data_IF_026773129024
#
_entry.id   IF_026773129024
#
_cell.length_a   1.000
_cell.length_b   1.000
_cell.length_c   1.000
_cell.angle_alpha   90.00
_cell.angle_beta   90.00
_cell.angle_gamma   90.00
#
_symmetry.space_group_name_H-M   'P 1'
#
loop_
_entity.id
_entity.type
_entity.pdbx_description
1 polymer ?
#
# COMPACT_ATOMS: atom_id res chain seq x y z
N UNK A 1 -12.98 -37.41 3.21
CA UNK A 1 -13.71 -35.70 2.53
C UNK A 1 -13.89 -35.23 4.30
N UNK A 2 -13.58 -35.32 5.31
CA UNK A 2 -13.41 -34.88 6.63
C UNK A 2 -12.46 -34.88 6.70
N UNK A 3 -10.83 -34.50 7.02
CA UNK A 3 -9.74 -34.65 7.53
C UNK A 3 -9.37 -33.33 7.69
N UNK A 4 -10.06 -32.03 7.50
CA UNK A 4 -9.52 -30.36 8.15
C UNK A 4 -9.42 -29.80 9.29
N UNK A 5 -10.80 -30.53 9.77
CA UNK A 5 -10.95 -30.26 11.33
C UNK A 5 -9.42 -30.41 12.13
N UNK A 6 -9.06 -32.12 12.04
CA UNK A 6 -8.19 -31.81 12.79
C UNK A 6 -6.81 -31.91 12.93
N UNK A 7 -6.21 -30.87 11.66
CA UNK A 7 -4.67 -30.12 11.59
C UNK A 7 -4.57 -29.22 12.47
N UNK A 8 -6.21 -28.49 12.87
CA UNK A 8 -5.88 -27.23 13.84
C UNK A 8 -4.77 -27.23 15.22
N UNK A 9 -3.83 -28.34 15.14
CA UNK A 9 -3.27 -28.17 16.49
C UNK A 9 -1.57 -27.31 15.91
N UNK A 10 -0.77 -26.96 14.17
CA UNK A 10 -0.46 -25.67 14.41
C UNK A 10 -1.08 -25.28 13.09
N UNK A 11 -1.90 -25.06 13.02
CA UNK A 11 -2.87 -23.83 12.09
C UNK A 11 -4.23 -23.18 12.90
N UNK A 12 -3.43 -22.84 13.89
CA UNK A 12 -4.51 -22.52 14.65
C UNK A 12 -4.88 -20.73 14.51
N UNK A 13 -6.03 -20.86 14.01
CA UNK A 13 -7.48 -19.46 14.14
C UNK A 13 -6.53 -18.34 14.50
N UNK A 14 -6.14 -17.33 13.53
CA UNK A 14 -5.67 -16.19 14.01
C UNK A 14 -7.25 -15.31 14.28
N UNK A 15 -8.15 -15.95 15.49
CA UNK A 15 -9.09 -15.51 16.42
C UNK A 15 -8.65 -14.12 16.82
N UNK A 16 -7.75 -13.09 16.66
CA UNK A 16 -7.79 -12.10 17.48
C UNK A 16 -8.01 -11.04 17.62
N UNK A 17 -8.97 -10.44 18.75
CA UNK A 17 -9.33 -9.03 18.44
C UNK A 17 -8.28 -8.45 18.11
N UNK A 18 -7.84 -7.81 17.38
CA UNK A 18 -6.59 -7.34 16.82
C UNK A 18 -7.05 -5.86 17.99
N UNK A 19 -5.83 -5.82 19.16
CA UNK A 19 -6.31 -4.27 19.98
C UNK A 19 -4.85 -3.82 18.78
N UNK A 20 -5.14 -3.11 18.06
CA UNK A 20 -4.68 -2.43 17.35
C UNK A 20 -4.37 -1.22 18.40
N UNK A 21 -2.85 -0.78 18.59
CA UNK A 21 -2.33 0.43 19.83
C UNK A 21 -1.55 1.22 18.50
N UNK A 22 -1.48 2.19 18.54
CA UNK A 22 -0.94 3.23 17.45
C UNK A 22 -0.31 4.42 18.28
N UNK A 23 1.02 4.89 17.61
CA UNK A 23 2.00 5.86 18.52
C UNK A 23 2.45 6.64 16.89
N UNK A 24 2.53 7.79 16.98
CA UNK A 24 2.87 8.32 15.99
C UNK A 24 4.47 8.74 16.58
N UNK A 25 5.47 9.19 15.28
CA UNK A 25 6.41 9.11 15.49
C UNK A 25 6.89 10.75 14.45
N UNK A 26 6.06 10.90 13.81
CA UNK A 26 5.97 12.31 13.15
C UNK A 26 5.69 13.47 13.80
N UNK A 27 5.95 14.49 13.70
CA UNK A 27 6.05 15.76 14.24
C UNK A 27 4.84 16.47 13.31
N UNK A 28 4.36 16.43 12.18
CA UNK A 28 3.53 16.80 11.45
C UNK A 28 3.01 15.46 10.81
N UNK A 29 1.26 16.38 10.55
CA UNK A 29 0.25 15.46 10.54
C UNK A 29 0.49 14.69 8.91
N UNK A 30 0.36 13.33 8.98
CA UNK A 30 1.13 12.17 7.91
C UNK A 30 0.20 12.29 6.28
N UNK A 31 0.62 12.38 5.41
CA UNK A 31 -0.12 12.27 4.06
C UNK A 31 -0.30 10.55 4.34
N UNK A 32 0.26 9.77 4.31
CA UNK A 32 0.30 8.17 4.18
C UNK A 32 -1.11 8.27 4.86
N UNK A 33 -1.90 7.00 4.49
CA UNK A 33 -2.78 6.04 5.40
C UNK A 33 -2.51 4.79 5.39
N UNK A 34 -2.97 4.50 6.64
CA UNK A 34 -2.82 2.84 6.64
C UNK A 34 -4.17 2.00 6.06
N UNK A 35 -3.64 1.56 4.87
CA UNK A 35 -4.58 0.42 4.37
C UNK A 35 -4.34 -1.28 4.92
N UNK A 36 -5.63 -1.41 5.17
CA UNK A 36 -6.18 -3.08 5.64
C UNK A 36 -7.09 -3.95 4.45
N UNK A 37 -6.37 -4.46 4.25
CA UNK A 37 -7.04 -5.85 3.36
C UNK A 37 -7.90 -6.64 4.68
N UNK A 38 -8.71 -6.80 4.51
CA UNK A 38 -9.72 -7.90 5.07
C UNK A 38 -10.30 -9.02 4.38
N UNK A 39 -10.69 -9.71 4.90
CA UNK A 39 -11.02 -11.11 4.03
C UNK A 39 -12.06 -11.81 4.63
N UNK A 40 -13.55 -12.54 4.12
CA UNK A 40 -13.64 -13.78 4.45
C UNK A 40 -14.53 -14.55 4.00
N UNK A 41 -13.72 -15.93 3.66
CA UNK A 41 -14.74 -17.03 3.00
C UNK A 41 -15.45 -17.75 3.72
N UNK A 42 -16.85 -17.21 3.66
CA UNK A 42 -17.91 -18.52 4.17
C UNK A 42 -17.95 -19.88 3.76
N UNK A 43 -17.87 -19.52 2.86
CA UNK A 43 -17.39 -21.33 1.94
C UNK A 43 -16.53 -22.30 2.72
N UNK A 44 -15.37 -21.80 3.25
CA UNK A 44 -14.82 -22.54 4.35
C UNK A 44 -14.77 -22.04 5.28
N UNK A 45 -16.12 -22.15 5.91
CA UNK A 45 -17.40 -21.70 7.37
C UNK A 45 -16.75 -20.33 8.06
N UNK A 46 -15.90 -19.40 7.17
CA UNK A 46 -15.44 -18.00 7.79
C UNK A 46 -16.39 -17.42 8.52
N UNK A 47 -16.85 -17.41 9.46
CA UNK A 47 -17.72 -16.28 10.44
C UNK A 47 -17.70 -14.79 10.16
N UNK A 48 -16.12 -14.54 11.02
CA UNK A 48 -15.56 -12.87 10.74
C UNK A 48 -14.72 -12.65 9.67
N UNK A 49 -14.52 -11.33 9.56
CA UNK A 49 -13.25 -10.94 9.19
C UNK A 49 -12.07 -10.92 9.21
N UNK A 50 -11.34 -11.33 8.81
CA UNK A 50 -9.88 -11.18 9.38
C UNK A 50 -8.60 -10.21 8.56
N UNK A 51 -7.66 -10.32 8.65
CA UNK A 51 -6.99 -9.55 8.38
C UNK A 51 -6.00 -10.30 7.09
N UNK A 52 -5.36 -9.69 5.67
CA UNK A 52 -5.40 -10.14 5.10
C UNK A 52 -3.60 -9.84 4.53
N UNK A 53 -3.93 -8.66 4.55
CA UNK A 53 -2.66 -7.92 4.53
C UNK A 53 -2.80 -6.47 5.04
N UNK A 54 -1.75 -5.66 4.98
CA UNK A 54 -1.63 -4.37 5.84
C UNK A 54 -0.83 -3.92 5.55
N UNK A 55 -0.77 -2.61 4.44
CA UNK A 55 -0.20 -1.39 3.31
C UNK A 55 -0.37 -0.03 3.96
N UNK A 56 0.19 0.90 3.29
CA UNK A 56 0.16 2.22 3.52
C UNK A 56 -0.72 2.60 1.92
N UNK A 57 -1.07 4.01 1.63
CA UNK A 57 -2.24 4.04 0.68
C UNK A 57 -1.59 5.81 1.23
N UNK A 58 -2.35 6.41 0.27
CA UNK A 58 -2.59 8.08 0.36
C UNK A 58 -3.48 8.43 -0.98
N UNK A 59 -3.91 9.71 -1.00
CA UNK A 59 -5.04 10.64 -1.42
C UNK A 59 -4.40 11.80 -2.40
N UNK A 60 -4.81 11.20 -3.73
CA UNK A 60 -4.87 12.54 -4.43
C UNK A 60 -6.51 12.63 -5.00
N UNK A 61 -6.27 13.83 -5.38
CA UNK A 61 -7.91 14.24 -6.12
C UNK A 61 -7.86 13.52 -7.06
N UNK A 62 -9.51 13.55 -7.78
CA UNK A 62 -9.54 13.37 -8.94
C UNK A 62 -10.10 14.96 -9.58
N UNK A 63 -10.23 14.68 -11.08
CA UNK A 63 -10.98 15.63 -11.81
C UNK A 63 -12.21 16.20 -11.53
N UNK A 64 -13.07 15.46 -10.48
CA UNK A 64 -14.39 16.06 -10.31
C UNK A 64 -14.04 15.89 -8.41
N UNK A 65 -14.40 17.54 -8.27
CA UNK A 65 -14.37 17.89 -6.60
C UNK A 65 -14.92 16.97 -5.97
N UNK A 66 -15.81 15.84 -6.19
CA UNK A 66 -16.73 15.34 -5.48
C UNK A 66 -15.81 13.41 -5.21
N UNK A 67 -15.00 13.78 -5.95
CA UNK A 67 -14.23 12.29 -6.48
C UNK A 67 -12.43 12.49 -5.53
N UNK A 68 -11.98 11.59 -4.53
CA UNK A 68 -10.53 11.04 -4.18
C UNK A 68 -10.67 10.02 -4.92
N UNK A 69 -8.92 10.06 -4.94
CA UNK A 69 -8.42 8.66 -5.20
C UNK A 69 -7.21 7.78 -4.21
N UNK A 70 -7.56 6.75 -3.43
CA UNK A 70 -6.51 6.58 -2.77
C UNK A 70 -5.55 5.44 -3.12
N UNK A 71 -4.38 5.75 -3.91
CA UNK A 71 -3.33 4.76 -3.68
C UNK A 71 -3.07 3.66 -3.11
N UNK A 72 -2.63 2.79 -3.34
CA UNK A 72 -2.07 1.75 -2.26
C UNK A 72 -1.34 0.41 -3.72
N UNK A 73 -0.33 -0.46 -2.88
CA UNK A 73 0.49 -0.98 -3.53
C UNK A 73 -0.90 -2.43 -3.97
N UNK A 74 -0.82 -3.06 -5.27
CA UNK A 74 -1.58 -3.57 -5.46
C UNK A 74 -1.81 -5.30 -4.83
N UNK A 75 -0.28 -5.83 -4.66
CA UNK A 75 -0.03 -6.73 -3.70
C UNK A 75 -0.34 -6.71 -2.10
N UNK A 76 -0.68 -5.68 -1.53
CA UNK A 76 -1.11 -5.13 -0.77
C UNK A 76 -3.27 -5.28 -0.88
N UNK A 77 -3.91 -4.92 -2.17
CA UNK A 77 -5.09 -4.78 -2.17
C UNK A 77 -5.28 -5.96 -2.13
N UNK A 78 -4.53 -6.91 -3.23
CA UNK A 78 -5.39 -8.16 -3.55
C UNK A 78 -4.04 -9.02 -3.68
N UNK A 79 -4.04 -9.81 -2.25
CA UNK A 79 -2.79 -10.82 -2.11
C UNK A 79 -2.77 -11.79 -2.87
N UNK A 80 -3.93 -12.55 -3.06
CA UNK A 80 -4.46 -13.46 -3.99
C UNK A 80 -3.98 -13.02 -5.05
N UNK A 81 -4.05 -12.54 -5.95
CA UNK A 81 -3.58 -12.66 -7.27
C UNK A 81 -1.92 -12.51 -7.30
N UNK A 82 -0.81 -12.46 -6.14
CA UNK A 82 0.29 -12.58 -5.87
C UNK A 82 0.84 -13.61 -5.41
N UNK A 83 0.64 -14.87 -5.99
CA UNK A 83 0.66 -16.22 -5.32
C UNK A 83 2.30 -16.30 -5.50
N UNK A 84 3.04 -15.80 -6.15
CA UNK A 84 4.68 -16.12 -6.16
C UNK A 84 5.25 -15.55 -5.04
N UNK A 85 4.56 -14.20 -4.19
CA UNK A 85 5.32 -13.24 -2.92
C UNK A 85 4.27 -14.12 -2.24
N UNK A 86 2.67 -14.47 -1.93
CA UNK A 86 1.97 -15.07 -0.70
C UNK A 86 2.28 -16.84 -1.69
N UNK A 87 3.11 -17.38 -1.31
CA UNK A 87 2.88 -18.91 -1.73
C UNK A 87 1.56 -19.79 -0.75
N UNK A 88 1.14 -19.28 -0.10
CA UNK A 88 0.12 -20.13 0.54
C UNK A 88 -1.19 -20.57 -0.26
N UNK A 89 -1.11 -22.38 -0.18
CA UNK A 89 -2.15 -22.59 -1.12
C UNK A 89 -3.61 -22.21 -0.89
N UNK A 90 -4.06 -21.97 0.47
CA UNK A 90 -5.16 -21.69 0.92
C UNK A 90 -5.71 -20.28 0.92
N UNK A 91 -4.75 -19.38 -0.04
CA UNK A 91 -4.93 -17.85 -0.29
C UNK A 91 -5.73 -18.33 -2.18
N UNK A 92 -5.56 -19.35 -2.57
CA UNK A 92 -6.58 -19.72 -3.72
C UNK A 92 -8.08 -19.96 -3.43
N UNK A 93 -8.31 -20.09 -2.08
CA UNK A 93 -9.82 -19.95 -2.08
C UNK A 93 -10.37 -18.45 -1.92
N UNK A 94 -9.25 -17.58 -2.02
CA UNK A 94 -9.40 -15.93 -1.64
C UNK A 94 -9.67 -15.10 -2.87
N UNK A 95 -10.62 -14.64 -3.38
CA UNK A 95 -11.13 -13.69 -4.51
C UNK A 95 -11.17 -12.28 -3.71
N UNK A 96 -11.87 -11.36 -4.81
CA UNK A 96 -11.99 -9.84 -4.42
C UNK A 96 -13.37 -9.98 -3.61
N UNK A 97 -14.34 -10.52 -4.20
CA UNK A 97 -15.50 -10.74 -3.27
C UNK A 97 -15.75 -11.36 -2.02
N UNK A 98 -14.56 -11.61 -1.39
CA UNK A 98 -13.93 -12.00 -0.32
C UNK A 98 -13.49 -10.90 0.46
N UNK A 99 -12.73 -10.13 -0.21
CA UNK A 99 -12.31 -8.87 0.75
C UNK A 99 -13.20 -8.00 1.05
N UNK A 100 -12.71 -6.97 1.68
CA UNK A 100 -12.93 -5.19 2.03
C UNK A 100 -11.60 -4.94 2.30
N UNK A 101 -11.97 -3.24 2.11
CA UNK A 101 -10.71 -2.53 2.33
C UNK A 101 -11.09 -1.57 3.24
N UNK A 102 -9.90 -0.85 4.44
CA UNK A 102 -10.49 0.46 5.57
C UNK A 102 -9.04 0.93 5.34
N UNK A 103 -9.56 2.27 5.35
CA UNK A 103 -8.06 3.19 5.27
C UNK A 103 -8.17 3.79 6.46
N UNK A 104 -7.05 3.87 7.01
CA UNK A 104 -7.20 4.51 8.54
C UNK A 104 -6.10 5.65 8.43
N UNK A 105 -6.31 6.58 9.70
CA UNK A 105 -5.19 8.05 9.86
C UNK A 105 -5.81 8.59 10.95
N UNK A 106 -4.89 9.54 11.70
CA UNK A 106 -4.70 10.34 13.00
C UNK A 106 -4.83 11.71 12.35
N UNK A 107 -6.13 12.06 13.07
CA UNK A 107 -6.18 13.87 13.55
C UNK A 107 -6.48 13.95 15.11
N UNK A 108 -5.00 14.76 15.37
CA UNK A 108 -5.35 15.51 16.59
C UNK A 108 -5.61 14.46 17.54
N UNK A 109 -4.57 12.82 17.51
CA UNK A 109 -4.47 11.76 18.35
C UNK A 109 -5.74 11.10 18.25
N UNK A 110 -6.35 11.59 17.42
CA UNK A 110 -8.18 10.74 17.37
C UNK A 110 -8.12 9.72 16.25
N UNK A 111 -8.02 8.90 16.09
CA UNK A 111 -8.03 7.89 14.95
C UNK A 111 -9.60 8.05 13.90
N UNK A 112 -8.67 7.94 12.90
CA UNK A 112 -10.11 7.87 11.56
C UNK A 112 -9.98 6.80 10.89
N UNK A 113 -11.53 5.79 10.38
CA UNK A 113 -11.42 5.20 9.81
C UNK A 113 -12.35 5.28 8.53
N UNK A 114 -12.07 4.67 7.51
CA UNK A 114 -12.79 4.61 6.27
C UNK A 114 -13.20 3.14 5.92
N UNK A 115 -14.39 2.53 5.20
CA UNK A 115 -14.15 1.62 4.38
C UNK A 115 -14.00 2.37 2.81
N UNK A 116 -13.15 1.70 2.24
CA UNK A 116 -12.84 2.39 0.26
C UNK A 116 -13.44 1.92 -0.23
N UNK A 117 -14.52 0.70 -0.24
CA UNK A 117 -15.31 -0.09 -0.92
C UNK A 117 -14.73 -1.14 -1.54
N UNK A 118 -15.20 -2.29 -2.39
CA UNK A 118 -14.96 -3.62 -2.66
C UNK A 118 -14.26 -3.29 -4.25
N UNK A 119 -14.75 -2.47 -4.64
CA UNK A 119 -14.25 -2.30 -6.38
C UNK A 119 -12.60 -1.85 -6.29
N UNK A 120 -11.50 -2.72 -6.52
CA UNK A 120 -9.95 -2.49 -6.61
C UNK A 120 -10.04 -2.52 -8.14
N UNK A 121 -9.68 -1.27 -8.83
CA UNK A 121 -8.70 -0.85 -9.86
C UNK A 121 -7.33 -1.43 -9.33
N UNK A 122 -6.58 -1.93 -10.16
CA UNK A 122 -5.49 -2.30 -10.88
C UNK A 122 -4.73 -2.16 -11.66
N UNK A 123 -3.75 -1.49 -11.57
CA UNK A 123 -2.76 -1.39 -12.65
C UNK A 123 -2.54 -2.49 -13.35
N UNK A 124 -2.55 -2.72 -14.52
CA UNK A 124 -2.56 -4.16 -15.70
C UNK A 124 -0.76 -4.35 -15.56
N UNK A 125 0.17 -3.60 -15.08
CA UNK A 125 1.59 -4.11 -15.38
C UNK A 125 2.69 -4.24 -13.93
N UNK A 126 1.56 -3.44 -13.46
CA UNK A 126 2.40 -2.57 -11.92
C UNK A 126 1.93 -2.66 -10.43
N UNK A 127 2.71 -2.71 -9.83
CA UNK A 127 2.10 -3.04 -8.04
C UNK A 127 1.54 -1.71 -7.82
N UNK A 128 0.54 -1.34 -8.36
CA UNK A 128 -0.62 -0.15 -8.08
C UNK A 128 -2.19 -0.57 -8.17
N UNK A 129 -2.58 0.03 -6.78
CA UNK A 129 -4.20 -0.24 -6.86
C UNK A 129 -4.66 0.53 -6.64
N UNK A 130 -6.46 1.52 -6.58
CA UNK A 130 -6.49 2.25 -6.42
C UNK A 130 -8.25 2.23 -6.34
N UNK A 131 -8.69 3.04 -5.03
CA UNK A 131 -9.97 3.43 -4.68
C UNK A 131 -10.31 4.68 -5.13
N UNK A 132 -11.88 4.58 -5.79
CA UNK A 132 -13.04 5.40 -5.94
C UNK A 132 -13.01 5.66 -4.40
N UNK A 133 -12.98 7.42 -3.91
CA UNK A 133 -13.77 7.93 -2.84
C UNK A 133 -14.97 8.47 -3.07
N UNK A 134 -15.87 9.01 -3.12
CA UNK A 134 -16.79 9.67 -3.53
C UNK A 134 -17.74 10.00 -2.39
N UNK A 135 -17.30 11.83 -2.00
CA UNK A 135 -18.03 12.10 -1.50
C UNK A 135 -19.50 11.59 -0.51
N UNK A 136 -20.32 11.26 -1.27
CA UNK A 136 -21.69 11.08 -0.78
C UNK A 136 -21.47 9.52 0.32
N UNK A 137 -20.34 9.11 -0.14
CA UNK A 137 -20.24 7.69 0.18
C UNK A 137 -19.59 7.56 1.86
N UNK A 138 -18.87 8.92 1.93
CA UNK A 138 -18.07 9.47 3.59
C UNK A 138 -19.44 9.83 4.38
N UNK A 139 -19.28 8.94 5.40
CA UNK A 139 -20.66 9.06 5.97
C UNK A 139 -20.39 10.40 6.61
N UNK A 140 -19.43 10.89 7.20
CA UNK A 140 -19.33 12.35 7.79
C UNK A 140 -18.34 13.27 7.33
N UNK A 141 -19.08 14.38 6.79
CA UNK A 141 -18.35 15.45 6.18
C UNK A 141 -16.77 15.76 6.89
N UNK A 142 -17.13 16.17 7.99
CA UNK A 142 -15.15 16.17 8.99
C UNK A 142 -14.38 14.94 8.13
N UNK A 143 -14.72 13.94 7.74
CA UNK A 143 -13.63 12.88 7.52
C UNK A 143 -13.29 12.84 5.79
N UNK A 144 -14.33 13.52 5.57
CA UNK A 144 -14.26 13.90 3.78
C UNK A 144 -13.44 15.33 3.87
N UNK A 145 -13.48 16.09 4.72
CA UNK A 145 -12.67 17.12 4.30
C UNK A 145 -11.17 16.85 5.57
N UNK A 146 -11.10 16.08 5.83
CA UNK A 146 -9.65 15.29 7.02
C UNK A 146 -8.62 14.84 5.39
N UNK A 147 -9.67 13.76 4.43
CA UNK A 147 -8.99 12.88 3.35
C UNK A 147 -8.56 14.01 2.44
N UNK A 148 -9.24 15.07 2.13
CA UNK A 148 -9.20 16.02 1.31
C UNK A 148 -8.17 17.02 1.18
N UNK A 149 -7.63 17.59 2.44
CA UNK A 149 -6.51 18.25 3.16
C UNK A 149 -4.86 17.24 2.73
N UNK A 150 -5.51 16.29 3.15
CA UNK A 150 -4.74 14.97 3.11
C UNK A 150 -3.99 14.96 1.62
N UNK A 151 -5.03 15.20 0.56
CA UNK A 151 -4.70 14.64 -0.70
C UNK A 151 -2.96 15.47 -1.01
N UNK A 152 -2.36 14.79 -2.18
CA UNK A 152 -1.48 15.19 -2.26
C UNK A 152 -0.83 15.49 -3.85
N UNK A 153 -0.45 16.25 -4.97
CA UNK A 153 -0.12 16.89 -5.63
C UNK A 153 0.52 15.56 -6.25
N UNK A 154 0.63 14.96 -7.12
CA UNK A 154 1.62 14.25 -8.46
C UNK A 154 2.50 15.29 -9.40
N UNK A 155 3.71 14.91 -9.19
CA UNK A 155 4.36 15.52 -9.60
C UNK A 155 5.66 14.57 -10.66
N UNK A 156 5.48 14.48 -11.57
CA UNK A 156 6.59 13.91 -12.80
C UNK A 156 7.80 14.21 -12.32
N UNK A 157 8.77 13.13 -12.46
CA UNK A 157 10.07 13.46 -12.18
C UNK A 157 10.61 13.87 -13.46
N UNK A 158 11.74 14.86 -13.54
CA UNK A 158 12.69 15.78 -14.43
C UNK A 158 14.04 15.11 -13.88
N UNK A 159 14.87 14.91 -14.19
CA UNK A 159 16.43 14.64 -13.49
C UNK A 159 16.91 14.69 -11.91
N UNK A 160 16.00 13.94 -10.92
CA UNK A 160 15.74 13.75 -9.63
C UNK A 160 16.90 12.40 -9.07
N UNK A 161 17.79 12.18 -9.78
CA UNK A 161 18.82 11.50 -9.01
C UNK A 161 19.80 12.18 -8.54
N UNK A 162 20.04 11.89 -6.83
CA UNK A 162 20.81 12.93 -6.54
C UNK A 162 19.14 14.02 -5.03
N UNK A 163 18.33 13.98 -5.70
CA UNK A 163 17.36 14.93 -4.70
C UNK A 163 16.97 14.29 -3.81
N UNK A 164 16.68 14.63 -2.50
CA UNK A 164 16.29 14.04 -1.61
C UNK A 164 14.55 13.99 -1.54
N UNK A 165 14.55 12.96 -0.46
CA UNK A 165 12.57 12.49 -0.71
C UNK A 165 12.10 12.12 0.91
N UNK A 166 11.44 12.23 0.95
CA UNK A 166 10.77 11.73 2.26
C UNK A 166 9.82 9.92 1.82
N UNK A 167 9.91 9.38 2.48
CA UNK A 167 8.80 8.33 2.45
C UNK A 167 7.98 8.27 3.98
N UNK A 168 6.84 8.69 3.52
CA UNK A 168 5.88 8.76 4.44
C UNK A 168 4.76 7.42 4.23
N UNK A 169 4.94 6.60 5.31
CA UNK A 169 4.27 5.05 5.13
C UNK A 169 3.73 4.88 6.92
N UNK A 170 2.98 3.54 7.00
CA UNK A 170 2.60 2.71 7.84
C UNK A 170 3.34 1.82 8.15
N UNK A 171 3.88 1.16 9.27
CA UNK A 171 4.91 0.33 9.08
C UNK A 171 4.30 -0.81 10.42
N UNK A 172 4.30 -1.81 10.07
CA UNK A 172 3.95 -3.48 11.20
C UNK A 172 4.94 -3.42 12.39
N UNK A 173 4.91 -2.83 13.48
CA UNK A 173 5.78 -3.55 14.77
C UNK A 173 5.24 -4.86 15.41
N UNK A 174 6.06 -5.30 15.80
CA UNK A 174 5.84 -6.85 16.34
C UNK A 174 6.10 -7.85 15.20
N UNK A 175 5.65 -8.70 15.60
CA UNK A 175 5.74 -10.37 14.89
C UNK A 175 4.40 -10.48 13.42
N UNK A 176 4.49 -10.43 12.52
CA UNK A 176 3.63 -10.37 11.38
C UNK A 176 2.90 -11.11 11.62
N UNK A 177 1.58 -11.42 11.87
CA UNK A 177 0.50 -12.37 11.67
C UNK A 177 0.22 -12.83 13.70
N UNK A 178 1.10 -11.92 14.04
CA UNK A 178 0.74 -12.11 15.73
C UNK A 178 -0.30 -12.15 16.34
N UNK A 179 -1.39 -10.92 15.99
CA UNK A 179 -2.49 -10.65 15.87
C UNK A 179 -2.33 -9.41 17.17
N UNK A 180 -0.80 -9.20 17.40
CA UNK A 180 -0.89 -8.20 18.75
C UNK A 180 0.16 -7.06 17.92
N UNK A 181 0.10 -6.94 16.59
CA UNK A 181 0.77 -6.00 16.07
C UNK A 181 0.56 -4.67 16.17
N UNK A 182 0.91 -3.93 15.74
CA UNK A 182 1.21 -1.87 16.92
C UNK A 182 1.22 -1.68 14.84
N UNK A 183 0.34 -0.80 14.51
CA UNK A 183 0.97 0.12 13.11
C UNK A 183 1.24 1.04 13.35
N UNK A 184 2.58 1.64 13.03
CA UNK A 184 2.98 3.32 13.39
C UNK A 184 3.58 3.75 12.08
N UNK A 185 2.94 5.44 12.59
CA UNK A 185 3.53 6.05 11.42
C UNK A 185 4.81 6.49 11.02
N UNK A 186 5.37 5.99 9.97
CA UNK A 186 6.61 5.82 9.98
C UNK A 186 7.12 7.03 8.73
N UNK A 187 8.40 7.41 8.95
CA UNK A 187 9.05 8.66 8.05
C UNK A 187 10.53 8.38 8.07
N UNK A 188 10.36 7.67 6.24
CA UNK A 188 12.28 7.64 6.14
C UNK A 188 12.65 8.85 5.54
N UNK A 189 13.88 9.61 5.98
CA UNK A 189 14.71 10.53 4.79
C UNK A 189 15.54 9.24 3.96
N UNK A 190 15.50 9.95 2.53
CA UNK A 190 16.65 9.49 1.87
C UNK A 190 16.90 10.15 0.60
N UNK A 191 17.81 9.85 -0.52
CA UNK A 191 18.22 10.15 -1.43
C UNK A 191 17.95 9.43 -3.48
N UNK A 192 17.05 10.03 -3.77
CA UNK A 192 17.78 9.20 -5.02
C UNK A 192 18.94 8.74 -5.86
N UNK A 193 18.84 7.54 -5.56
CA UNK A 193 19.95 7.21 -6.36
C UNK A 193 20.23 6.84 -7.74
N UNK A 194 19.26 6.18 -8.45
CA UNK A 194 19.31 5.27 -9.47
C UNK A 194 17.86 5.50 -9.88
N UNK A 195 17.96 5.40 -11.33
CA UNK A 195 16.56 5.47 -12.26
C UNK A 195 16.98 4.18 -13.02
N UNK A 196 15.77 3.52 -12.86
CA UNK A 196 15.50 2.07 -14.47
C UNK A 196 14.44 2.34 -14.56
N UNK A 197 14.26 3.20 -16.05
CA UNK A 197 12.90 3.31 -16.56
C UNK A 197 12.35 4.19 -15.55
N UNK A 198 10.79 3.60 -15.24
CA UNK A 198 9.91 4.66 -14.44
C UNK A 198 10.10 3.86 -12.89
N UNK A 199 11.27 3.32 -12.69
CA UNK A 199 11.28 2.99 -11.10
C UNK A 199 12.38 4.02 -10.64
N UNK A 200 12.35 4.19 -9.46
CA UNK A 200 13.70 4.84 -8.84
C UNK A 200 13.95 4.32 -7.49
N UNK A 201 15.51 4.40 -7.32
CA UNK A 201 15.44 3.50 -6.25
C UNK A 201 16.29 4.52 -5.02
N UNK A 202 15.81 4.54 -3.93
CA UNK A 202 16.27 5.38 -2.82
C UNK A 202 17.12 5.18 -1.99
N UNK A 203 18.18 5.40 -1.72
CA UNK A 203 18.92 5.40 -0.40
C UNK A 203 18.47 6.00 0.61
N UNK A 204 18.08 5.67 1.67
CA UNK A 204 17.48 5.90 2.87
C UNK A 204 18.77 5.86 4.08
N UNK A 205 18.52 6.49 5.00
CA UNK A 205 19.66 7.25 6.25
C UNK A 205 20.38 5.94 6.92
N UNK A 206 19.06 4.90 6.62
CA UNK A 206 19.25 3.45 7.70
C UNK A 206 19.54 2.69 5.88
N UNK A 207 19.97 1.43 5.58
CA UNK A 207 19.77 0.62 4.56
C UNK A 207 18.97 -0.52 5.30
N UNK A 208 17.55 -0.88 4.57
CA UNK A 208 16.97 -1.83 5.08
C UNK A 208 16.35 -1.09 5.77
N UNK A 209 15.66 -0.15 5.88
CA UNK A 209 14.89 0.55 6.99
C UNK A 209 13.36 0.32 6.38
N UNK A 210 13.12 -0.03 5.18
CA UNK A 210 11.72 -0.41 4.78
C UNK A 210 11.17 -1.34 5.35
N UNK A 211 10.18 -1.18 6.34
CA UNK A 211 9.40 -2.64 6.92
C UNK A 211 8.12 -2.89 6.14
N UNK A 212 7.89 -3.56 6.91
CA UNK A 212 6.49 -4.36 6.28
C UNK A 212 5.02 -3.57 6.69
N UNK A 213 4.36 -3.10 6.00
CA UNK A 213 3.30 -2.22 6.37
C UNK A 213 3.15 -0.95 5.77
N UNK A 214 4.85 -1.10 5.10
CA UNK A 214 5.42 1.17 4.29
C UNK A 214 4.59 0.50 2.46
N UNK A 215 4.35 0.04 2.46
CA UNK A 215 4.48 -0.44 0.93
C UNK A 215 3.32 0.60 0.63
N UNK A 216 3.28 0.97 -0.67
CA UNK A 216 1.67 1.93 -1.17
C UNK A 216 2.15 3.57 -0.41
N UNK A 217 2.92 3.29 0.50
CA UNK A 217 3.03 5.25 1.30
C UNK A 217 3.52 5.87 0.07
N UNK A 218 3.26 7.14 0.14
CA UNK A 218 3.79 8.25 -0.81
C UNK A 218 5.25 8.52 -0.74
N UNK A 219 6.02 9.17 -1.58
CA UNK A 219 7.38 9.18 -1.72
C UNK A 219 7.54 10.55 -2.08
N UNK A 220 7.62 11.89 -1.01
CA UNK A 220 7.23 13.26 -1.01
C UNK A 220 8.67 14.16 -0.98
N UNK A 221 8.35 14.90 -1.53
CA UNK A 221 9.20 16.52 -1.28
C UNK A 221 9.41 16.83 0.16
N UNK A 222 10.79 17.61 0.51
CA UNK A 222 11.37 17.96 1.73
C UNK A 222 10.82 19.50 1.68
N UNK A 223 10.42 19.63 0.50
CA UNK A 223 10.29 21.26 0.69
C UNK A 223 9.33 21.12 0.75
N UNK A 224 8.25 20.65 0.25
CA UNK A 224 6.50 20.85 0.40
C UNK A 224 5.99 19.38 0.53
N UNK A 225 5.76 18.96 1.61
CA UNK A 225 4.96 17.83 1.95
C UNK A 225 3.91 16.96 1.34
N UNK A 226 3.42 17.80 0.64
CA UNK A 226 1.65 17.91 -0.11
C UNK A 226 2.74 17.61 -2.14
N UNK A 227 3.63 17.73 -2.80
CA UNK A 227 4.14 17.35 -3.75
C UNK A 227 4.83 15.98 -3.62
N UNK A 228 3.93 14.85 -4.51
CA UNK A 228 4.60 13.23 -4.29
C UNK A 228 4.75 13.20 -5.71
N UNK A 229 6.13 12.56 -5.85
CA UNK A 229 6.99 12.04 -6.82
C UNK A 229 6.42 10.56 -7.26
N UNK A 230 6.13 9.66 -6.27
CA UNK A 230 5.88 8.28 -6.53
C UNK A 230 4.90 7.80 -5.60
N UNK A 231 5.08 6.27 -5.25
CA UNK A 231 4.71 5.59 -4.61
C UNK A 231 5.81 4.11 -3.93
N UNK A 232 5.78 4.37 -3.50
CA UNK A 232 6.56 2.99 -2.55
C UNK A 232 6.34 1.59 -2.88
N UNK A 233 7.03 1.09 -3.54
CA UNK A 233 6.60 -0.11 -3.78
C UNK A 233 7.60 -1.48 -3.05
N UNK A 234 8.35 -1.06 -2.51
CA UNK A 234 9.02 -2.09 -1.78
C UNK A 234 10.68 -1.92 -1.59
N UNK A 235 11.44 -3.35 -1.09
CA UNK A 235 12.74 -2.83 -0.69
C UNK A 235 13.31 -3.68 -1.69
N UNK A 236 14.49 -3.29 -2.19
CA UNK A 236 14.76 -4.29 -2.87
C UNK A 236 15.95 -5.42 -1.90
N UNK A 237 15.91 -6.52 -2.16
CA UNK A 237 16.23 -7.59 -0.98
C UNK A 237 17.91 -7.62 -1.41
N UNK A 238 18.11 -7.87 0.28
CA UNK A 238 19.81 -8.07 -0.05
C UNK A 238 20.77 -9.22 -0.75
N UNK A 239 21.88 -8.64 -1.26
CA UNK A 239 22.94 -9.71 -2.53
C UNK A 239 22.39 -11.62 -1.71
N UNK A 240 22.15 -11.65 -0.81
CA UNK A 240 22.60 -13.36 -0.07
C UNK A 240 21.02 -13.43 -0.63
N UNK A 241 19.70 -13.03 -0.94
CA UNK A 241 18.49 -13.06 -1.22
C UNK A 241 18.15 -13.05 -2.51
N UNK A 242 19.14 -12.17 -3.06
CA UNK A 242 18.87 -12.32 -4.31
C UNK A 242 19.00 -13.67 -5.51
N UNK A 243 17.25 -13.77 -6.56
CA UNK A 243 17.68 -15.26 -6.83
C UNK A 243 19.01 -15.80 -7.49
N UNK A 244 19.01 -16.78 -7.45
CA UNK A 244 20.03 -17.61 -8.45
C UNK A 244 19.60 -17.27 -10.26
N UNK A 245 18.08 -17.58 -10.36
CA UNK A 245 17.75 -17.36 -11.18
C UNK A 245 17.82 -15.72 -12.08
N UNK A 246 18.26 -14.97 -11.62
CA UNK A 246 19.14 -13.95 -12.46
C UNK A 246 20.25 -14.45 -13.29
N UNK A 247 20.33 -14.72 -14.50
CA UNK A 247 21.19 -15.41 -15.28
C UNK A 247 22.34 -14.16 -16.06
N UNK A 248 22.27 -13.10 -16.09
CA UNK A 248 22.78 -12.11 -16.22
C UNK A 248 23.59 -11.40 -15.43
N UNK A 249 25.24 -11.84 -15.59
CA UNK A 249 26.08 -10.97 -14.82
C UNK A 249 25.65 -9.13 -14.61
N UNK A 250 25.41 -8.82 -15.39
CA UNK A 250 25.18 -6.94 -15.48
C UNK A 250 23.94 -7.07 -14.80
N UNK A 251 22.91 -7.19 -14.56
CA UNK A 251 21.68 -7.07 -13.72
C UNK A 251 22.26 -7.79 -12.36
N UNK A 252 22.89 -8.70 -12.21
CA UNK A 252 23.13 -9.22 -10.80
C UNK A 252 24.23 -8.24 -10.28
N UNK A 253 25.26 -7.61 -10.96
CA UNK A 253 25.84 -6.62 -10.42
C UNK A 253 24.90 -5.34 -10.18
N UNK A 254 23.57 -4.74 -11.10
CA UNK A 254 22.76 -4.14 -10.43
C UNK A 254 22.25 -3.67 -9.33
N UNK A 255 21.53 -5.27 -9.17
CA UNK A 255 20.36 -5.46 -8.17
C UNK A 255 21.85 -5.75 -6.41
N UNK A 256 22.81 -5.94 -7.03
CA UNK A 256 23.93 -5.94 -6.10
C UNK A 256 24.25 -4.18 -5.25
N UNK A 257 24.36 -3.35 -6.76
CA UNK A 257 24.82 -1.84 -5.88
C UNK A 257 24.01 -1.13 -5.45
N UNK A 258 22.13 -1.42 -5.72
CA UNK A 258 20.79 -1.31 -4.92
C UNK A 258 20.39 -1.94 -4.09
N UNK A 259 20.90 -3.24 -3.33
CA UNK A 259 20.58 -3.91 -2.86
C UNK A 259 20.38 -3.19 -1.06
N UNK A 260 19.11 -3.29 -0.63
CA UNK A 260 18.57 -2.25 0.41
C UNK A 260 18.07 -0.66 0.27
N UNK A 261 17.86 -0.54 -1.03
CA UNK A 261 17.28 0.86 -1.70
C UNK A 261 15.73 0.49 -1.77
N UNK A 262 15.20 1.56 -1.31
CA UNK A 262 13.95 1.48 -1.56
C UNK A 262 13.64 1.60 -2.72
N UNK A 263 12.66 0.65 -3.32
CA UNK A 263 12.29 1.13 -4.70
C UNK A 263 10.80 2.02 -5.02
N UNK A 264 10.69 2.48 -5.97
CA UNK A 264 9.57 3.50 -6.03
C UNK A 264 8.68 3.63 -7.87
N UNK A 265 7.68 3.64 -8.02
CA UNK A 265 7.23 3.69 -9.04
C UNK A 265 7.02 5.37 -9.09
N UNK A 266 7.07 5.61 -10.11
CA UNK A 266 7.13 7.43 -10.73
C UNK A 266 5.59 7.90 -10.88
N UNK A 267 5.25 9.10 -10.25
CA UNK A 267 4.00 9.97 -10.56
C UNK A 267 3.44 10.14 -11.28
N UNK A 268 4.58 9.84 -12.90
CA UNK A 268 3.82 9.84 -14.18
C UNK A 268 2.75 8.93 -14.28
N UNK A 269 3.43 7.86 -14.07
CA UNK A 269 2.74 6.63 -14.15
C UNK A 269 1.50 6.69 -13.23
N UNK A 270 1.34 7.34 -12.47
CA UNK A 270 0.26 7.20 -11.33
C UNK A 270 -0.60 8.28 -11.87
N UNK A 271 -0.32 9.43 -12.25
CA UNK A 271 -1.22 10.32 -12.94
C UNK A 271 -2.11 9.87 -14.51
N UNK A 272 -0.91 8.80 -15.31
CA UNK A 272 -1.99 8.27 -16.49
C UNK A 272 -2.92 7.03 -16.01
N UNK A 273 -2.63 6.08 -14.49
CA UNK A 273 -3.31 5.50 -14.04
C UNK A 273 -4.65 5.94 -13.53
N UNK A 274 -4.83 7.34 -12.83
CA UNK A 274 -5.87 7.84 -12.45
C UNK A 274 -6.34 8.45 -13.85
N UNK A 275 -6.10 9.41 -14.84
CA UNK A 275 -6.73 9.52 -15.81
C UNK A 275 -7.06 8.09 -16.66
N UNK A 276 -6.95 7.28 -16.60
CA UNK A 276 -7.23 6.04 -17.59
C UNK A 276 -8.93 5.77 -16.56
N UNK A 277 -8.43 5.84 -15.14
CA UNK A 277 -9.92 5.10 -14.42
C UNK A 277 -10.87 6.24 -14.50
N UNK A 278 -10.48 7.57 -14.67
CA UNK A 278 -11.84 8.47 -14.80
C UNK A 278 -12.36 8.26 -15.56
N UNK A 279 -11.40 8.40 -17.07
CA UNK A 279 -12.26 7.97 -18.28
C UNK A 279 -12.90 6.88 -18.29
N UNK A 280 -12.71 5.61 -17.77
CA UNK A 280 -13.57 4.60 -17.89
C UNK A 280 -14.64 4.84 -17.28
N UNK A 281 -14.78 5.31 -15.78
CA UNK A 281 -15.90 5.98 -14.99
C UNK A 281 -16.76 6.68 -15.83
N UNK A 282 -16.22 7.70 -16.69
CA UNK A 282 -16.82 8.32 -17.24
C UNK A 282 -17.97 7.93 -18.58
N UNK A 283 -17.20 6.77 -19.26
CA UNK A 283 -17.90 5.72 -19.80
C UNK A 283 -18.81 4.57 -19.70
N UNK A 284 -18.57 4.50 -18.46
CA UNK A 284 -19.02 3.13 -18.02
C UNK A 284 -19.44 3.70 -16.55
N UNK A 285 -20.67 4.07 -16.21
CA UNK A 285 -21.21 5.08 -14.95
C UNK A 285 -22.04 3.95 -14.32
N UNK A 286 -22.31 3.09 -15.03
CA UNK A 286 -23.31 1.82 -14.20
C UNK A 286 -22.78 0.45 -13.71
N UNK A 287 -21.45 0.65 -13.29
CA UNK A 287 -21.18 -1.17 -12.70
C UNK A 287 -20.89 -0.62 -11.24
N UNK A 288 -21.84 -0.26 -10.53
CA UNK A 288 -22.62 -0.33 -9.39
C UNK A 288 -23.23 -1.85 -9.44
N UNK A 289 -22.71 -3.10 -9.42
CA UNK A 289 -23.53 -4.21 -8.80
C UNK A 289 -23.03 -4.39 -7.70
#
# INVERSE_FOLDING_TARGET
MFSWLNKRKHVVAWCYRYVLSFSSSCAEPTKSLAHTCWFRVPEQQMKEYEVLARGSGFIVRGKQSNMLWALVSAHVAAPFLFRNYFPQDWLTFVHEKHCKHSLYWEVDGQHRQIEAGNVIWKHDMLDIAAFGLEKQRIANEGDWESLHSRAVELEPLSDWVGKPVIIQSWQIEGTVGSGQEKIVASCLKGNIRVQQGIRYFIETENRNAVQHGMCGGPILLPENKTTCVGILEGLVPDSNQLDSTIRNDEWREFFRSIAGYAAFIEASVLRDFIDQLEKQQSEEPFRNL
#
